data_IF_500004052785
#
_entry.id   IF_500004052785
#
_cell.length_a   1.000
_cell.length_b   1.000
_cell.length_c   1.000
_cell.angle_alpha   90.00
_cell.angle_beta   90.00
_cell.angle_gamma   90.00
#
_symmetry.space_group_name_H-M   'P 1'
#
loop_
_entity.id
_entity.type
_entity.pdbx_description
1 polymer ?
#
# COMPACT_ATOMS: atom_id res chain seq x y z
N UNK A 1 17.72 -4.53 6.37
CA UNK A 1 16.98 -3.28 6.47
C UNK A 1 15.08 -3.70 6.65
N UNK A 2 14.97 -3.17 7.55
CA UNK A 2 13.96 -3.74 7.73
C UNK A 2 12.74 -2.62 7.19
N UNK A 3 11.75 -2.86 6.67
CA UNK A 3 10.65 -2.22 6.22
C UNK A 3 10.21 -0.66 6.85
N UNK A 4 10.38 0.58 6.18
CA UNK A 4 9.96 1.55 7.44
C UNK A 4 8.60 1.93 7.41
N UNK A 5 8.37 2.66 8.25
CA UNK A 5 6.88 3.16 9.05
C UNK A 5 6.51 3.75 7.90
N UNK A 6 5.43 5.15 8.60
CA UNK A 6 5.08 5.37 7.99
C UNK A 6 5.71 7.28 7.84
N UNK A 7 5.84 7.46 9.08
CA UNK A 7 6.89 8.71 9.07
C UNK A 7 8.21 8.64 8.65
N UNK A 8 8.93 7.64 8.04
CA UNK A 8 9.92 7.93 7.35
C UNK A 8 10.34 7.02 6.47
N UNK A 9 8.83 7.50 5.34
CA UNK A 9 8.06 7.62 4.35
C UNK A 9 8.90 8.86 3.62
N UNK A 10 9.53 9.05 2.16
CA UNK A 10 9.42 10.07 1.63
C UNK A 10 8.11 10.40 0.86
N UNK A 11 8.10 11.80 -0.05
CA UNK A 11 6.54 11.87 0.02
C UNK A 11 6.33 11.24 -1.92
N UNK A 12 7.93 10.95 -2.56
CA UNK A 12 8.15 9.98 -3.33
C UNK A 12 8.02 8.14 -3.22
N UNK A 13 8.04 7.84 -2.07
CA UNK A 13 7.95 6.93 -1.62
C UNK A 13 6.45 5.65 -2.03
N UNK A 14 6.42 4.52 -2.22
CA UNK A 14 5.23 3.77 -2.15
C UNK A 14 4.42 3.68 -0.54
N UNK A 15 3.63 3.74 -0.73
CA UNK A 15 2.81 3.68 1.01
C UNK A 15 1.86 2.40 0.77
N UNK A 16 2.35 1.40 0.10
CA UNK A 16 1.50 0.25 0.44
C UNK A 16 2.33 -0.81 1.69
N UNK A 17 1.15 -1.14 2.52
CA UNK A 17 1.63 -1.79 4.07
C UNK A 17 1.92 -2.80 3.39
N UNK A 18 3.17 -3.60 4.40
CA UNK A 18 3.81 -4.68 3.79
C UNK A 18 3.53 -6.02 5.24
N UNK A 19 2.71 -5.18 6.08
CA UNK A 19 3.01 -5.76 7.35
C UNK A 19 0.93 -6.51 7.34
N UNK A 20 0.75 -7.24 8.24
CA UNK A 20 -0.68 -7.60 9.34
C UNK A 20 -0.34 -6.96 10.47
N UNK A 21 0.19 -5.76 10.35
CA UNK A 21 0.53 -5.26 12.06
C UNK A 21 -0.81 -5.08 13.29
N UNK A 22 -0.80 -6.08 14.43
CA UNK A 22 -1.95 -5.63 14.89
C UNK A 22 -2.16 -4.55 15.93
N UNK A 23 -3.25 -4.50 16.65
CA UNK A 23 -3.16 -3.01 17.20
C UNK A 23 -2.07 -2.77 18.42
N UNK A 24 -1.40 -1.86 18.41
CA UNK A 24 -0.59 -1.27 18.74
C UNK A 24 1.25 -1.63 18.21
N UNK A 25 1.03 -2.41 16.86
CA UNK A 25 2.44 -2.48 16.49
C UNK A 25 2.25 -1.61 15.12
N UNK A 26 3.48 -1.47 14.89
CA UNK A 26 3.62 -0.19 13.70
C UNK A 26 3.05 -0.92 12.43
N UNK A 27 2.44 -0.54 11.32
CA UNK A 27 2.64 -1.17 10.54
C UNK A 27 4.10 -0.46 9.05
N UNK A 28 4.08 -1.28 8.41
CA UNK A 28 5.69 -0.97 7.79
C UNK A 28 5.28 -1.05 6.26
N UNK A 29 6.10 -0.11 5.68
CA UNK A 29 6.06 0.13 4.02
C UNK A 29 6.27 0.00 3.20
N UNK A 30 6.39 -0.34 2.04
CA UNK A 30 7.17 -0.86 0.58
C UNK A 30 8.16 -0.17 0.48
N UNK A 31 8.26 1.09 0.71
CA UNK A 31 9.46 2.46 0.37
C UNK A 31 10.56 2.30 -0.89
N UNK A 32 9.73 1.95 -1.93
CA UNK A 32 9.38 1.59 -3.03
C UNK A 32 9.25 3.01 -3.94
N UNK A 33 10.09 3.44 -5.07
CA UNK A 33 9.63 4.54 -5.77
C UNK A 33 8.60 4.55 -6.46
N UNK A 34 7.49 5.65 -6.06
CA UNK A 34 6.61 5.75 -6.52
C UNK A 34 5.73 6.19 -7.64
N UNK A 35 5.20 5.57 -8.78
CA UNK A 35 4.96 5.68 -10.18
C UNK A 35 4.52 7.77 -9.99
N UNK A 36 4.91 8.36 -10.56
CA UNK A 36 4.07 9.63 -11.01
C UNK A 36 2.80 9.90 -10.90
N UNK A 37 2.39 10.67 -9.95
CA UNK A 37 0.58 10.62 -9.75
C UNK A 37 -0.21 9.58 -9.01
N UNK A 38 0.65 8.72 -8.09
CA UNK A 38 0.12 7.43 -7.70
C UNK A 38 0.62 7.20 -6.26
N UNK A 39 -0.02 6.77 -5.52
CA UNK A 39 0.54 6.25 -4.13
C UNK A 39 1.69 5.18 -4.06
N UNK A 40 1.47 4.74 -5.13
CA UNK A 40 2.32 2.84 -5.26
C UNK A 40 3.18 2.89 -6.11
N UNK A 41 4.17 2.17 -5.68
CA UNK A 41 5.17 1.84 -7.40
C UNK A 41 4.35 1.00 -8.50
N UNK A 42 4.89 0.49 -9.34
CA UNK A 42 4.40 -0.50 -10.03
C UNK A 42 4.23 -1.14 -10.50
N UNK A 43 4.49 -2.38 -9.32
CA UNK A 43 3.84 -3.80 -9.24
C UNK A 43 3.35 -3.69 -7.96
N UNK A 44 3.17 -2.57 -7.19
CA UNK A 44 1.83 -2.33 -6.40
C UNK A 44 0.53 -1.39 -6.62
N UNK A 45 0.78 -0.96 -7.66
CA UNK A 45 -0.36 -0.57 -8.47
C UNK A 45 -0.98 -1.46 -9.24
N UNK A 46 -0.18 -2.06 -9.85
CA UNK A 46 -1.22 -3.38 -10.95
C UNK A 46 -1.92 -4.41 -9.48
N UNK A 47 -0.94 -4.70 -8.07
CA UNK A 47 -2.07 -5.17 -7.26
C UNK A 47 -2.93 -4.08 -6.81
N UNK A 48 -3.04 -3.01 -6.43
CA UNK A 48 -4.26 -2.46 -6.14
C UNK A 48 -5.11 -1.87 -6.75
N UNK A 49 -4.92 -2.25 -8.68
CA UNK A 49 -5.91 -2.17 -9.21
C UNK A 49 -6.64 -3.70 -9.04
N UNK A 50 -6.57 -4.80 -8.78
CA UNK A 50 -7.02 -6.06 -8.41
C UNK A 50 -7.92 -6.01 -7.47
N UNK A 51 -7.11 -5.03 -6.40
CA UNK A 51 -8.19 -4.93 -5.13
C UNK A 51 -9.00 -4.24 -4.68
N UNK A 52 -9.09 -3.28 -5.75
CA UNK A 52 -10.18 -2.21 -6.01
C UNK A 52 -11.73 -2.90 -6.59
N UNK A 53 -11.10 -4.08 -7.52
CA UNK A 53 -12.70 -4.64 -8.13
C UNK A 53 -12.79 -5.69 -7.04
N UNK A 54 -12.08 -6.20 -6.47
CA UNK A 54 -12.64 -7.08 -5.50
C UNK A 54 -13.59 -6.40 -4.33
N UNK A 55 -13.19 -5.42 -4.05
CA UNK A 55 -14.14 -4.49 -2.59
C UNK A 55 -15.22 -4.21 -3.54
N UNK A 56 -15.15 -3.88 -4.96
CA UNK A 56 -16.37 -2.89 -5.46
C UNK A 56 -17.61 -4.16 -5.61
N UNK A 57 -16.74 -5.71 -6.47
CA UNK A 57 -17.64 -6.69 -6.74
C UNK A 57 -19.10 -7.34 -4.62
N UNK A 58 -18.21 -7.05 -3.94
CA UNK A 58 -18.36 -7.30 -2.25
C UNK A 58 -19.74 -6.49 -2.25
N UNK A 59 -19.36 -4.84 -2.81
CA UNK A 59 -19.92 -3.80 -1.93
C UNK A 59 -21.29 -4.00 -3.08
N UNK A 60 -21.59 -4.99 -4.23
CA UNK A 60 -22.71 -4.59 -4.79
C UNK A 60 -23.50 -6.10 -4.76
N UNK A 61 -23.42 -6.79 -4.02
CA UNK A 61 -23.67 -8.59 -3.83
C UNK A 61 -24.47 -8.41 -2.46
N UNK A 62 -24.47 -7.32 -2.05
CA UNK A 62 -25.66 -6.59 -0.77
C UNK A 62 -27.00 -5.49 -0.69
#
# INVERSE_FOLDING_TARGET
MGSPTLAELDWNECRRPVNNAAPGEPHQFCAGPRVPGKPYCAGHCERAGAGYQLGRSLMRAA
#
